data_IF_204166494642
#
_entry.id   IF_204166494642
#
_cell.length_a   1.000
_cell.length_b   1.000
_cell.length_c   1.000
_cell.angle_alpha   90.00
_cell.angle_beta   90.00
_cell.angle_gamma   90.00
#
_symmetry.space_group_name_H-M   'P 1'
#
loop_
_entity.id
_entity.type
_entity.pdbx_description
1 polymer ?
#
# COMPACT_ATOMS: atom_id res chain seq x y z
N UNK A 1 14.75 -7.10 6.95
CA UNK A 1 13.63 -6.83 6.78
C UNK A 1 13.41 -5.42 6.50
N UNK A 2 13.42 -4.50 6.53
CA UNK A 2 13.09 -3.13 6.53
C UNK A 2 12.96 -2.83 4.98
N UNK A 3 14.32 -2.76 4.04
CA UNK A 3 14.20 -2.61 3.00
C UNK A 3 13.26 -3.79 2.03
N UNK A 4 12.87 -4.94 2.20
CA UNK A 4 12.15 -5.44 1.37
C UNK A 4 10.38 -5.04 1.63
N UNK A 5 9.89 -4.49 2.98
CA UNK A 5 8.58 -3.87 2.95
C UNK A 5 8.51 -2.87 2.19
N UNK A 6 9.85 -1.87 2.40
CA UNK A 6 10.23 -0.64 0.73
C UNK A 6 9.30 -1.26 -0.73
N UNK A 7 10.18 -2.22 -1.15
CA UNK A 7 9.25 -2.61 -2.06
C UNK A 7 8.29 -3.75 -2.59
N UNK A 8 7.20 -3.88 -0.87
CA UNK A 8 5.92 -4.41 -1.38
C UNK A 8 5.23 -3.14 -0.99
N UNK A 9 5.55 -1.83 -0.97
CA UNK A 9 4.59 -0.23 -0.78
C UNK A 9 4.77 0.47 -2.59
N UNK A 10 5.63 -0.24 -3.42
CA UNK A 10 5.59 0.33 -4.12
C UNK A 10 4.79 0.34 -5.26
N UNK A 11 3.68 -1.17 -5.06
CA UNK A 11 2.90 -1.68 -6.06
C UNK A 11 1.54 -0.60 -5.72
N UNK A 12 0.96 -0.49 -4.53
CA UNK A 12 0.18 0.46 -4.27
C UNK A 12 0.29 1.93 -4.56
N UNK A 13 1.37 2.65 -3.94
CA UNK A 13 1.95 3.51 -4.65
C UNK A 13 1.69 3.85 -5.91
N UNK A 14 2.56 3.10 -6.89
CA UNK A 14 2.60 3.43 -8.69
C UNK A 14 0.91 3.45 -8.90
N UNK A 15 0.37 2.84 -8.35
CA UNK A 15 -1.38 2.78 -8.56
C UNK A 15 -1.63 3.81 -8.21
N UNK A 16 -2.09 4.49 -6.79
CA UNK A 16 -2.60 6.06 -6.47
C UNK A 16 -1.74 7.11 -7.47
N UNK A 17 -0.74 6.89 -7.74
CA UNK A 17 0.18 7.80 -8.84
C UNK A 17 -0.60 7.94 -10.52
N UNK A 18 -1.06 6.69 -10.84
CA UNK A 18 -1.23 6.47 -12.03
C UNK A 18 -2.85 6.98 -11.76
N UNK A 19 -3.24 6.88 -10.92
CA UNK A 19 -5.24 7.53 -10.52
C UNK A 19 -4.82 9.01 -10.98
N UNK A 20 -3.54 9.22 -9.87
CA UNK A 20 -3.49 10.97 -9.93
C UNK A 20 -3.30 11.87 -11.32
N UNK A 21 -2.45 11.07 -12.04
CA UNK A 21 -2.44 11.35 -13.71
C UNK A 21 -2.98 11.18 -14.30
N UNK A 22 -3.83 10.49 -14.07
CA UNK A 22 -5.16 10.39 -14.52
C UNK A 22 -6.90 11.28 -14.39
N UNK A 23 -6.54 12.25 -13.83
CA UNK A 23 -7.42 12.71 -12.82
C UNK A 23 -8.46 11.94 -12.65
N UNK A 24 -8.27 10.73 -12.14
CA UNK A 24 -9.72 9.62 -11.24
C UNK A 24 -10.03 10.55 -9.82
N UNK A 25 -11.35 10.17 -10.14
CA UNK A 25 -11.46 10.43 -8.78
C UNK A 25 -11.40 9.19 -7.77
N UNK A 26 -11.03 9.57 -6.61
CA UNK A 26 -10.93 8.24 -5.22
C UNK A 26 -12.27 7.59 -5.23
N UNK A 27 -13.01 6.81 -6.00
CA UNK A 27 -13.90 6.29 -5.26
C UNK A 27 -13.68 4.93 -4.52
N UNK A 28 -14.72 4.33 -3.41
CA UNK A 28 -14.93 3.83 -2.50
C UNK A 28 -14.03 2.21 -3.54
N UNK A 29 -14.51 1.76 -4.15
CA UNK A 29 -13.84 0.79 -5.29
C UNK A 29 -12.79 0.85 -5.35
N UNK A 30 -11.99 2.14 -5.53
CA UNK A 30 -10.70 2.46 -6.40
C UNK A 30 -9.66 2.11 -4.55
N UNK A 31 -10.38 2.73 -3.76
CA UNK A 31 -9.73 2.81 -2.22
C UNK A 31 -9.59 1.46 -2.00
N UNK A 32 -10.45 0.28 -2.37
CA UNK A 32 -10.53 -1.08 -2.22
C UNK A 32 -9.16 -1.78 -2.69
N UNK A 33 -9.32 -1.23 -3.88
CA UNK A 33 -8.24 -1.69 -4.75
C UNK A 33 -6.72 -1.73 -4.29
N UNK A 34 -6.49 -0.22 -3.78
CA UNK A 34 -5.49 0.50 -3.47
C UNK A 34 -4.98 -0.55 -2.20
N UNK A 35 -5.77 -1.14 -1.27
CA UNK A 35 -5.93 -1.31 0.25
C UNK A 35 -5.40 -2.75 0.08
N UNK A 36 -6.13 -3.40 -1.42
CA UNK A 36 -5.81 -5.03 -1.61
C UNK A 36 -4.22 -4.97 -2.22
N UNK A 37 -3.49 -3.89 -3.37
CA UNK A 37 -2.81 -3.62 -3.49
C UNK A 37 -1.50 -3.55 -2.48
N UNK A 38 -1.95 -3.06 -1.72
CA UNK A 38 -0.81 -2.44 -0.36
C UNK A 38 -0.78 -4.24 0.57
N UNK A 39 -1.76 -4.60 0.52
CA UNK A 39 -1.50 -6.24 1.39
C UNK A 39 -0.84 -7.03 0.70
N UNK A 40 -1.16 -7.80 -0.77
CA UNK A 40 -0.86 -8.43 -1.60
C UNK A 40 1.33 -7.53 -1.40
N UNK A 41 1.68 -6.95 -1.82
CA UNK A 41 2.69 -5.86 -2.30
C UNK A 41 3.82 -6.30 -0.60
N UNK A 42 3.07 -5.56 0.26
CA UNK A 42 3.76 -6.18 1.92
C UNK A 42 3.73 -7.82 2.04
N UNK A 43 2.72 -8.26 1.57
CA UNK A 43 2.89 -9.88 2.23
C UNK A 43 3.62 -10.56 1.20
N UNK A 44 3.84 -10.40 -0.15
CA UNK A 44 5.28 -10.76 -1.19
C UNK A 44 6.01 -10.54 -0.81
N UNK A 45 6.54 -9.46 -0.18
CA UNK A 45 7.80 -9.02 -0.12
C UNK A 45 7.86 -9.25 1.21
N UNK A 46 7.36 -9.41 2.87
CA UNK A 46 7.74 -10.25 3.91
C UNK A 46 8.27 -11.63 3.65
N UNK A 47 7.05 -12.44 2.79
CA UNK A 47 7.62 -13.45 2.62
C UNK A 47 8.88 -13.81 1.82
N UNK A 48 9.48 -13.40 0.85
CA UNK A 48 10.52 -12.95 0.09
C UNK A 48 11.76 -12.52 1.11
N UNK A 49 11.62 -11.35 2.14
CA UNK A 49 12.41 -11.56 3.57
C UNK A 49 12.58 -12.43 4.01
N UNK A 50 11.75 -13.22 4.45
CA UNK A 50 11.78 -14.31 5.44
C UNK A 50 12.71 -15.58 4.86
N UNK A 51 12.12 -15.90 3.49
CA UNK A 51 12.88 -16.83 2.52
C UNK A 51 14.56 -16.28 2.59
N UNK A 52 15.21 -15.50 2.52
CA UNK A 52 16.27 -14.91 2.56
C UNK A 52 17.35 -14.60 4.03
N UNK A 53 16.25 -14.64 4.46
CA UNK A 53 16.31 -14.57 6.15
C UNK A 53 16.72 -15.82 6.75
N UNK A 54 16.32 -16.39 5.93
CA UNK A 54 16.06 -18.32 6.23
C UNK A 54 14.82 -18.48 7.96
N UNK A 55 14.20 -17.32 8.53
CA UNK A 55 13.71 -17.17 9.22
C UNK A 55 12.43 -17.64 8.96
N UNK A 56 12.03 -19.02 9.14
CA UNK A 56 11.07 -19.71 8.37
C UNK A 56 9.60 -19.90 10.14
N UNK A 57 10.50 -20.60 11.46
CA UNK A 57 9.72 -20.56 12.76
C UNK A 57 8.64 -19.37 12.79
N UNK A 58 8.23 -18.37 12.29
CA UNK A 58 7.29 -17.81 12.65
C UNK A 58 6.70 -17.74 11.56
N UNK A 59 6.54 -17.98 10.59
CA UNK A 59 6.01 -16.95 9.09
C UNK A 59 4.19 -17.27 9.02
N UNK A 60 3.45 -17.59 10.40
CA UNK A 60 2.09 -16.97 10.32
C UNK A 60 1.92 -15.95 10.89
N UNK A 61 3.26 -15.39 12.01
CA UNK A 61 2.97 -14.08 12.41
C UNK A 61 3.40 -13.14 11.63
N UNK A 62 4.20 -13.36 10.85
CA UNK A 62 4.73 -12.77 9.72
C UNK A 62 3.92 -12.32 8.79
N UNK A 63 2.71 -13.16 8.12
CA UNK A 63 2.00 -12.91 7.49
C UNK A 63 0.85 -11.85 7.84
N UNK A 64 -0.04 -12.39 8.74
CA UNK A 64 -0.65 -11.71 10.25
C UNK A 64 -0.28 -9.81 10.20
N UNK A 65 1.58 -10.12 9.98
CA UNK A 65 2.17 -9.04 11.08
C UNK A 65 1.60 -7.92 9.04
N UNK A 66 2.31 -8.44 8.03
CA UNK A 66 2.15 -8.05 6.68
C UNK A 66 0.65 -7.59 6.67
N UNK A 67 -0.32 -8.22 6.92
CA UNK A 67 -1.52 -8.13 6.35
C UNK A 67 -2.19 -6.76 6.79
N UNK A 68 -1.79 -6.55 8.46
CA UNK A 68 -2.01 -5.22 9.33
C UNK A 68 -1.16 -4.61 8.45
N UNK A 69 0.04 -4.26 8.17
CA UNK A 69 0.66 -3.54 7.94
C UNK A 69 0.15 -2.70 6.35
N UNK A 70 -0.02 -3.97 5.83
CA UNK A 70 -0.89 -3.89 4.48
C UNK A 70 -2.37 -2.68 4.59
N UNK A 71 -3.31 -3.26 5.30
CA UNK A 71 -4.32 -2.28 5.84
C UNK A 71 -3.87 -1.24 6.04
N UNK A 72 -2.77 -0.32 7.12
CA UNK A 72 -2.86 0.67 7.32
C UNK A 72 -1.78 1.46 6.24
N UNK A 73 -1.11 1.00 5.59
CA UNK A 73 -0.51 1.48 4.68
C UNK A 73 -1.50 1.65 2.99
N UNK A 74 -2.46 1.01 3.05
CA UNK A 74 -3.16 1.01 2.21
C UNK A 74 -4.32 2.48 2.38
N UNK A 75 -5.03 2.09 3.59
CA UNK A 75 -5.49 3.30 4.48
C UNK A 75 -5.06 4.76 4.24
N UNK A 76 -3.62 4.79 4.55
CA UNK A 76 -2.64 5.82 4.59
C UNK A 76 -2.81 6.44 2.86
N UNK A 77 -2.48 5.69 1.87
CA UNK A 77 -2.46 6.02 0.97
C UNK A 77 -3.74 6.72 0.25
N UNK A 78 -5.04 6.01 0.11
CA UNK A 78 -5.94 6.79 -0.10
C UNK A 78 -6.59 7.86 0.58
N UNK A 79 -6.18 7.87 1.94
CA UNK A 79 -6.69 9.21 2.39
C UNK A 79 -5.65 10.62 2.46
N UNK A 80 -4.11 10.06 1.91
CA UNK A 80 -3.33 10.83 1.35
C UNK A 80 -4.05 11.66 0.35
N UNK A 81 -4.49 10.97 -0.61
CA UNK A 81 -5.08 10.79 -2.04
C UNK A 81 -6.09 11.89 -1.74
N UNK A 82 -6.87 11.60 -0.90
CA UNK A 82 -7.97 12.32 -0.94
C UNK A 82 -8.22 13.99 -0.41
N UNK A 83 -6.69 13.90 0.59
CA UNK A 83 -6.50 14.93 1.00
C UNK A 83 -5.63 15.96 0.02
N UNK A 84 -4.83 15.21 -0.95
CA UNK A 84 -4.54 16.19 -1.98
C UNK A 84 -4.92 16.76 -2.83
N UNK A 85 -6.37 15.48 -3.52
CA UNK A 85 -7.51 16.19 -4.27
C UNK A 85 -8.14 17.09 -3.42
N UNK A 86 -8.20 17.38 -2.45
CA UNK A 86 -8.88 18.56 -1.64
C UNK A 86 -8.63 19.54 -1.72
N UNK A 87 -7.37 19.87 -1.32
CA UNK A 87 -6.43 20.70 -1.55
C UNK A 87 -6.02 21.39 -2.58
N UNK A 88 -6.28 20.58 -3.93
CA UNK A 88 -6.09 21.22 -5.29
C UNK A 88 -7.66 22.08 -5.59
N UNK A 89 -8.32 21.29 -5.44
CA UNK A 89 -9.55 22.30 -5.40
C UNK A 89 -9.51 23.71 -4.68
N UNK A 90 -9.35 23.70 -3.67
CA UNK A 90 -8.81 25.31 -3.19
C UNK A 90 -8.23 25.86 -3.65
N UNK A 91 -6.89 25.44 -4.06
CA UNK A 91 -5.71 26.25 -4.73
C UNK A 91 -6.38 26.87 -6.11
N UNK A 92 -6.96 25.93 -6.47
CA UNK A 92 -7.10 26.53 -7.82
C UNK A 92 -8.43 27.29 -7.83
N UNK A 93 -9.24 27.24 -6.61
CA UNK A 93 -10.63 27.98 -6.86
C UNK A 93 -10.13 29.47 -6.26
#
# INVERSE_FOLDING_TARGET
>A
MSLFLILGIIMPVVYVIRLNILDNIMTIRRGFITIILSIIGIVTASLLGSIVTKQLNELIFIIIGAIITGVLWGLLLVGSYILINWLSKLIKK
#
